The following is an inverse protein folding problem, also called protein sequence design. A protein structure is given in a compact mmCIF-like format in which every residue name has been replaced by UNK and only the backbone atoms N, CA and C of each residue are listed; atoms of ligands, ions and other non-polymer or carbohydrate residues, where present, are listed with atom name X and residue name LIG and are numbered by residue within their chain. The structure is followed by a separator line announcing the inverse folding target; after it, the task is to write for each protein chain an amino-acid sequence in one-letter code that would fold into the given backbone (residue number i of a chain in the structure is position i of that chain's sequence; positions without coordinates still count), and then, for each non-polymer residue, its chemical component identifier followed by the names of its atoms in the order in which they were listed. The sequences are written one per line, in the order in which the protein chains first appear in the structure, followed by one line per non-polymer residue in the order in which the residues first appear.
data_IF_347514627804
#
_entry.id   IF_347514627804
#
_cell.length_a   1.000
_cell.length_b   1.000
_cell.length_c   1.000
_cell.angle_alpha   90.00
_cell.angle_beta   90.00
_cell.angle_gamma   90.00
#
_symmetry.space_group_name_H-M   'P 1'
#
loop_
_entity.id
_entity.type
_entity.pdbx_description
1 polymer ?
#
# COMPACT_ATOMS: atom_id res chain seq x y z
N UNK A 1 -57.84 18.17 23.21
CA UNK A 1 -57.39 17.13 21.99
C UNK A 1 -55.93 17.96 21.10
N UNK A 2 -54.99 17.31 21.13
CA UNK A 2 -53.83 17.72 20.46
C UNK A 2 -53.44 16.53 19.37
N UNK A 3 -53.61 16.65 18.67
CA UNK A 3 -53.37 16.19 16.92
C UNK A 3 -51.85 16.59 16.62
N UNK A 4 -50.71 15.81 16.73
CA UNK A 4 -49.97 15.96 16.12
C UNK A 4 -49.97 15.55 14.49
N UNK A 5 -50.04 16.33 13.53
CA UNK A 5 -49.88 15.85 12.05
C UNK A 5 -48.42 16.15 11.76
N UNK A 6 -47.74 14.60 11.70
CA UNK A 6 -46.77 14.54 11.29
C UNK A 6 -46.98 14.70 9.48
N UNK A 7 -46.29 15.67 8.66
CA UNK A 7 -46.30 15.83 7.40
C UNK A 7 -44.75 15.22 7.41
N UNK A 8 -45.45 14.25 6.36
CA UNK A 8 -44.37 13.14 5.77
C UNK A 8 -43.85 13.73 4.10
N UNK A 9 -43.47 15.27 4.77
CA UNK A 9 -42.46 15.58 2.90
C UNK A 9 -41.92 14.55 2.29
N UNK A 10 -42.58 14.25 1.12
CA UNK A 10 -41.88 13.49 0.54
C UNK A 10 -41.00 14.20 -0.63
N UNK A 11 -39.81 14.17 0.14
CA UNK A 11 -38.71 14.73 -0.97
C UNK A 11 -38.46 13.73 -2.17
N UNK A 12 -39.21 13.94 -3.72
CA UNK A 12 -39.05 13.13 -4.82
C UNK A 12 -38.04 13.99 -5.17
N UNK A 13 -36.82 13.56 -4.92
CA UNK A 13 -35.63 13.94 -5.93
C UNK A 13 -35.48 13.40 -7.01
N UNK A 14 -35.84 13.56 -8.45
CA UNK A 14 -35.40 13.16 -9.52
C UNK A 14 -33.95 13.44 -9.91
N UNK A 15 -33.35 12.81 -8.80
CA UNK A 15 -31.88 12.55 -9.61
C UNK A 15 -31.39 11.22 -10.53
N UNK A 16 -31.56 11.59 -12.34
CA UNK A 16 -31.02 10.83 -13.48
C UNK A 16 -30.14 9.92 -12.44
N UNK A 17 -29.96 8.68 -12.88
CA UNK A 17 -28.69 8.06 -12.64
C UNK A 17 -27.84 8.13 -13.90
N UNK A 18 -26.36 8.81 -13.27
CA UNK A 18 -25.56 9.04 -14.40
C UNK A 18 -25.08 7.47 -14.36
N UNK A 19 -25.15 7.12 -15.37
CA UNK A 19 -24.83 5.57 -15.33
C UNK A 19 -23.08 6.16 -16.30
N UNK A 20 -22.37 5.84 -14.88
CA UNK A 20 -20.69 6.64 -14.79
C UNK A 20 -20.69 4.97 -16.08
N UNK A 21 -20.33 5.20 -17.15
CA UNK A 21 -19.57 4.10 -18.14
C UNK A 21 -18.33 3.70 -17.30
N UNK A 22 -18.21 2.72 -16.75
CA UNK A 22 -16.77 1.99 -16.08
C UNK A 22 -15.73 1.90 -17.21
N UNK A 23 -15.07 2.95 -16.97
CA UNK A 23 -14.01 2.38 -18.02
C UNK A 23 -12.39 1.94 -17.31
N UNK A 24 -12.16 1.36 -16.85
CA UNK A 24 -11.34 0.36 -16.31
C UNK A 24 -9.76 1.45 -16.75
N UNK A 25 -9.83 1.74 -17.87
CA UNK A 25 -8.47 2.94 -17.82
C UNK A 25 -9.08 4.33 -17.58
N UNK A 26 -9.74 4.83 -17.22
CA UNK A 26 -10.18 6.09 -16.56
C UNK A 26 -11.03 6.17 -15.36
N UNK A 27 -10.39 5.46 -14.46
CA UNK A 27 -10.89 5.76 -12.74
C UNK A 27 -9.74 6.92 -12.39
N UNK A 28 -10.71 7.64 -12.13
CA UNK A 28 -9.40 8.63 -11.56
C UNK A 28 -8.84 8.43 -10.32
N UNK A 29 -9.64 7.42 -9.06
CA UNK A 29 -9.52 7.40 -8.13
C UNK A 29 -7.96 6.22 -8.10
N UNK A 30 -7.78 5.77 -9.39
CA UNK A 30 -6.62 5.34 -9.65
C UNK A 30 -5.85 5.26 -10.75
N UNK A 31 -5.08 6.63 -11.05
CA UNK A 31 -4.10 6.56 -11.80
C UNK A 31 -2.49 6.27 -10.97
N UNK A 32 -2.17 4.82 -11.61
CA UNK A 32 -0.65 4.63 -11.06
C UNK A 32 0.14 6.06 -11.50
N UNK A 33 0.35 6.63 -10.55
CA UNK A 33 1.28 7.80 -10.87
C UNK A 33 2.98 6.92 -11.40
N UNK A 34 3.34 6.99 -12.83
CA UNK A 34 4.49 6.32 -13.35
C UNK A 34 5.49 7.43 -12.42
N UNK A 35 6.19 7.00 -11.58
CA UNK A 35 7.49 7.29 -10.54
C UNK A 35 8.75 7.48 -11.79
N UNK A 36 8.95 8.20 -13.06
CA UNK A 36 9.97 8.12 -13.55
C UNK A 36 11.44 7.73 -12.89
N UNK A 37 12.41 7.35 -13.33
CA UNK A 37 13.18 6.85 -12.35
C UNK A 37 13.54 5.08 -11.33
N UNK A 38 12.52 4.89 -11.04
CA UNK A 38 11.76 3.85 -10.72
C UNK A 38 11.93 2.47 -10.77
N UNK A 39 12.72 1.59 -11.58
CA UNK A 39 12.38 0.34 -11.99
C UNK A 39 11.60 -0.48 -11.08
N UNK A 40 11.01 -0.93 -10.79
CA UNK A 40 10.82 -2.67 -10.69
C UNK A 40 11.21 -3.77 -10.95
N UNK A 41 11.61 -4.03 -10.15
CA UNK A 41 12.94 -5.25 -10.51
C UNK A 41 11.89 -6.95 -10.05
N UNK A 42 11.56 -7.51 -10.95
CA UNK A 42 11.01 -8.95 -10.87
C UNK A 42 11.79 -9.89 -11.35
N UNK A 43 12.89 -10.18 -10.99
CA UNK A 43 13.91 -11.03 -10.89
C UNK A 43 13.56 -12.32 -9.40
N UNK A 44 13.38 -13.27 -9.44
CA UNK A 44 12.90 -14.54 -8.67
C UNK A 44 14.16 -14.53 -8.10
N UNK A 45 15.26 -14.51 -8.17
CA UNK A 45 16.31 -14.59 -7.24
C UNK A 45 16.97 -13.20 -6.39
N UNK A 46 16.89 -12.08 -7.01
CA UNK A 46 16.96 -11.54 -6.53
C UNK A 46 15.78 -11.17 -5.11
N UNK A 47 14.74 -11.39 -5.91
CA UNK A 47 13.51 -11.78 -4.77
C UNK A 47 13.99 -12.75 -3.67
N UNK A 48 14.59 -13.49 -3.47
CA UNK A 48 15.25 -14.58 -2.71
C UNK A 48 16.30 -13.94 -1.88
N UNK A 49 17.40 -13.57 -2.54
CA UNK A 49 18.35 -12.77 -1.62
C UNK A 49 17.42 -12.05 -0.08
N UNK A 50 16.23 -10.87 -1.02
CA UNK A 50 16.23 -10.44 0.02
C UNK A 50 15.00 -10.91 1.00
N UNK A 51 14.62 -11.85 0.75
CA UNK A 51 13.57 -12.98 1.24
C UNK A 51 14.61 -13.73 2.59
N UNK A 52 16.00 -13.71 2.08
CA UNK A 52 16.75 -14.06 3.04
C UNK A 52 17.26 -13.14 3.77
N UNK A 53 17.77 -12.15 3.48
CA UNK A 53 17.75 -11.25 4.23
C UNK A 53 16.87 -10.41 5.64
N UNK A 54 15.50 -10.73 5.22
CA UNK A 54 14.48 -10.11 5.77
C UNK A 54 14.70 -11.30 6.99
N UNK A 55 14.15 -12.46 6.52
CA UNK A 55 13.91 -13.68 7.73
C UNK A 55 15.79 -13.58 8.39
N UNK A 56 16.58 -13.46 8.11
CA UNK A 56 18.03 -13.05 9.06
C UNK A 56 17.75 -12.05 9.58
N UNK A 57 17.40 -11.15 9.63
CA UNK A 57 17.60 -9.57 9.72
C UNK A 57 16.01 -9.93 11.43
N UNK A 58 15.33 -10.19 11.06
CA UNK A 58 14.22 -10.43 12.05
C UNK A 58 13.89 -11.77 12.91
N UNK A 59 14.66 -12.52 12.51
CA UNK A 59 14.94 -14.09 12.87
C UNK A 59 12.57 -15.02 12.65
N UNK A 60 12.09 -14.38 11.55
CA UNK A 60 11.03 -14.97 11.26
C UNK A 60 10.86 -14.62 9.92
N UNK A 61 9.86 -16.35 9.83
CA UNK A 61 9.51 -16.94 8.41
C UNK A 61 9.08 -15.77 7.66
N UNK A 62 9.32 -15.52 6.19
CA UNK A 62 8.91 -14.99 5.15
C UNK A 62 7.41 -14.50 5.58
N UNK A 63 7.11 -16.16 5.39
CA UNK A 63 5.49 -16.08 5.52
C UNK A 63 4.53 -15.10 6.21
N UNK A 64 5.21 -14.43 7.52
CA UNK A 64 4.71 -13.58 7.90
C UNK A 64 5.15 -12.76 7.46
N UNK A 65 5.58 -11.83 6.61
CA UNK A 65 6.32 -10.75 6.05
C UNK A 65 5.58 -10.37 4.92
N UNK A 66 4.67 -9.02 4.97
CA UNK A 66 4.29 -8.36 3.78
C UNK A 66 5.49 -7.42 2.87
N UNK A 67 5.56 -7.55 1.51
CA UNK A 67 6.47 -7.20 0.63
C UNK A 67 5.95 -6.59 -0.49
N UNK A 68 6.91 -5.14 -0.36
CA UNK A 68 5.97 -4.18 -1.47
C UNK A 68 7.25 -4.23 -2.83
N UNK A 69 6.77 -4.79 -3.90
CA UNK A 69 8.12 -3.75 -5.03
C UNK A 69 8.81 -3.66 -4.78
N UNK A 70 9.92 -4.74 -5.11
CA UNK A 70 11.45 -4.10 -5.21
C UNK A 70 11.71 -3.12 -6.21
N UNK A 71 12.81 -2.08 -5.90
CA UNK A 71 12.57 -1.07 -6.91
C UNK A 71 14.73 -0.86 -7.12
N UNK A 72 14.79 -0.86 -8.35
CA UNK A 72 16.54 -0.36 -8.27
C UNK A 72 16.47 0.85 -9.06
N UNK A 73 17.22 1.67 -7.86
CA UNK A 73 18.10 3.47 -7.96
C UNK A 73 19.37 3.52 -7.92
N UNK A 74 19.99 4.31 -8.85
CA UNK A 74 20.88 4.43 -8.61
C UNK A 74 22.37 3.62 -8.23
N UNK A 75 22.00 2.19 -8.52
CA UNK A 75 22.58 0.80 -8.32
C UNK A 75 22.68 0.42 -7.04
N UNK A 76 21.62 0.68 -6.33
CA UNK A 76 20.77 0.16 -4.98
C UNK A 76 18.90 -0.77 -5.16
N UNK A 77 18.83 -1.37 -4.50
CA UNK A 77 17.74 -2.26 -4.36
C UNK A 77 17.33 -1.70 -3.58
N UNK A 78 15.65 -0.93 -3.50
CA UNK A 78 14.62 -0.71 -2.51
C UNK A 78 13.73 -1.40 -1.99
N UNK A 79 13.33 -1.76 -0.94
CA UNK A 79 12.07 -2.13 -0.53
C UNK A 79 11.43 -1.86 0.66
N UNK A 80 10.19 -1.96 0.88
CA UNK A 80 9.12 -1.60 1.91
C UNK A 80 8.77 -2.95 2.27
N UNK A 81 8.68 -3.22 3.80
CA UNK A 81 8.41 -4.64 3.89
C UNK A 81 7.47 -4.53 5.40
N UNK A 82 6.35 -5.32 5.95
CA UNK A 82 5.66 -5.17 6.91
C UNK A 82 5.88 -6.52 7.44
N UNK A 83 5.93 -6.71 9.24
CA UNK A 83 5.43 -7.53 10.24
C UNK A 83 3.90 -7.65 10.35
N UNK A 84 3.43 -8.66 9.34
CA UNK A 84 2.09 -8.93 9.36
C UNK A 84 1.11 -9.08 10.68
N UNK A 85 2.07 -9.64 11.36
CA UNK A 85 1.66 -10.25 12.89
C UNK A 85 1.70 -8.99 14.03
N UNK A 86 2.37 -8.14 13.90
CA UNK A 86 2.68 -7.28 14.71
C UNK A 86 2.36 -5.75 14.03
N UNK A 87 2.38 -5.44 12.87
CA UNK A 87 2.59 -4.41 12.21
C UNK A 87 3.65 -3.18 11.89
N UNK A 88 4.77 -3.55 12.32
CA UNK A 88 6.26 -2.98 12.59
C UNK A 88 6.58 -3.07 11.33
N UNK A 89 6.51 -1.73 10.73
CA UNK A 89 7.11 -1.65 9.34
C UNK A 89 8.56 -1.22 9.05
N UNK A 90 9.16 -1.61 7.73
CA UNK A 90 10.88 -1.15 7.60
C UNK A 90 10.86 -0.65 6.03
N UNK A 91 11.57 -0.66 6.02
CA UNK A 91 12.21 -0.18 4.59
C UNK A 91 13.55 -0.29 4.65
N UNK A 92 14.22 -1.27 3.88
CA UNK A 92 15.21 -2.14 3.09
C UNK A 92 15.86 -1.65 2.10
N UNK A 93 16.96 -0.99 1.83
CA UNK A 93 17.94 -0.93 1.02
C UNK A 93 19.09 -1.89 0.94
N UNK A 94 19.95 -2.17 -0.46
CA UNK A 94 21.22 -2.92 -0.79
C UNK A 94 21.88 -2.38 -2.25
N UNK A 95 23.02 -2.39 -2.16
CA UNK A 95 23.96 -2.29 -3.37
C UNK A 95 23.51 -3.69 -4.24
N UNK A 96 23.89 -3.65 -5.56
CA UNK A 96 23.68 -4.54 -6.37
C UNK A 96 24.30 -6.00 -6.44
N UNK A 97 25.18 -6.01 -5.44
CA UNK A 97 25.99 -7.30 -5.17
C UNK A 97 25.86 -7.99 -3.44
N UNK A 98 24.63 -6.74 -2.98
CA UNK A 98 24.20 -7.61 -1.34
C UNK A 98 24.86 -7.17 -0.25
N UNK A 99 26.33 -6.56 -0.88
CA UNK A 99 27.38 -6.34 0.47
C UNK A 99 26.95 -5.65 1.39
N UNK A 100 26.14 -4.20 1.03
CA UNK A 100 25.42 -3.09 2.03
C UNK A 100 24.27 -3.30 1.86
N UNK A 101 24.25 -4.15 3.33
CA UNK A 101 22.50 -4.25 3.64
C UNK A 101 22.11 -3.16 4.63
N UNK A 102 21.33 -2.10 4.04
CA UNK A 102 20.27 -1.30 5.56
C UNK A 102 19.01 -1.55 5.52
N UNK A 103 18.31 -1.84 7.13
CA UNK A 103 17.16 -2.36 6.93
C UNK A 103 17.00 -0.71 8.42
N UNK A 104 16.28 -0.10 8.47
CA UNK A 104 15.35 1.32 9.07
C UNK A 104 13.72 0.47 9.61
N UNK A 105 13.60 0.85 10.77
CA UNK A 105 12.44 0.66 11.21
C UNK A 105 11.54 1.86 10.77
N UNK A 106 10.64 1.66 10.07
CA UNK A 106 9.89 2.66 9.60
C UNK A 106 8.56 3.42 10.83
N UNK A 107 9.12 4.52 12.00
CA UNK A 107 8.34 5.48 12.71
C UNK A 107 7.52 5.85 12.39
N UNK A 108 6.80 5.45 11.05
CA UNK A 108 4.94 6.13 11.25
C UNK A 108 4.48 6.95 12.27
N UNK A 109 4.30 7.79 12.92
CA UNK A 109 2.85 7.93 14.04
C UNK A 109 2.00 7.73 12.82
N UNK A 110 1.40 6.47 13.70
CA UNK A 110 -0.12 6.37 13.51
C UNK A 110 -1.09 7.64 13.49
N UNK A 111 -0.92 7.94 12.52
CA UNK A 111 -2.02 9.29 11.93
C UNK A 111 -3.05 8.53 10.32
N UNK A 112 -3.73 7.64 10.72
CA UNK A 112 -4.53 7.32 9.93
C UNK A 112 -5.95 6.35 11.17
N UNK A 113 -6.98 7.41 11.46
CA UNK A 113 -8.15 7.39 11.63
C UNK A 113 -8.45 6.93 9.86
N UNK A 114 -9.03 6.04 9.66
CA UNK A 114 -9.60 5.50 8.78
C UNK A 114 -11.54 6.23 9.02
N UNK A 115 -11.84 7.11 9.13
CA UNK A 115 -13.46 7.09 9.13
C UNK A 115 -14.12 6.63 8.44
N UNK A 116 -14.83 5.46 8.61
CA UNK A 116 -15.71 4.57 7.81
C UNK A 116 -17.10 5.93 7.94
N UNK A 117 -16.76 6.64 7.29
CA UNK A 117 -18.49 7.09 6.75
C UNK A 117 -19.19 6.45 5.22
#
# INVERSE_FOLDING_TARGET
MLSIAIAVSSCSSNKKAVTTKFDPNNNPYYVKKEKKGLSEVNDPKIQGEINAIIEKHLGISISSIAISPITLTNSRYHWKFMNVRNGKSFIGSTDINFESVKIIKNNKKSNTQVSDF
#
